data_IF_907491141531
#
_entry.id   IF_907491141531
#
_cell.length_a   1.000
_cell.length_b   1.000
_cell.length_c   1.000
_cell.angle_alpha   90.00
_cell.angle_beta   90.00
_cell.angle_gamma   90.00
#
_symmetry.space_group_name_H-M   'P 1'
#
loop_
_entity.id
_entity.type
_entity.pdbx_description
1 polymer ?
#
# COMPACT_ATOMS: atom_id res chain seq x y z
N UNK A 1 -2.82 21.08 -19.45
CA UNK A 1 -2.13 20.25 -18.64
C UNK A 1 -0.35 20.80 -18.77
N UNK A 2 0.20 20.78 -17.82
CA UNK A 2 1.37 21.67 -17.90
C UNK A 2 1.97 19.93 -17.94
N UNK A 3 3.48 20.42 -18.70
CA UNK A 3 4.89 19.42 -18.70
C UNK A 3 5.29 18.57 -17.52
N UNK A 4 5.51 19.82 -16.35
CA UNK A 4 5.46 18.96 -14.87
C UNK A 4 4.47 18.04 -14.91
N UNK A 5 2.97 18.40 -14.71
CA UNK A 5 1.88 17.45 -14.66
C UNK A 5 1.91 16.07 -15.12
N UNK A 6 2.55 16.41 -16.57
CA UNK A 6 2.42 15.16 -17.92
C UNK A 6 3.49 14.21 -16.88
N UNK A 7 4.42 14.98 -16.65
CA UNK A 7 5.88 14.09 -15.95
C UNK A 7 5.89 13.42 -14.74
N UNK A 8 4.95 14.02 -14.31
CA UNK A 8 4.22 13.28 -12.26
C UNK A 8 2.96 12.31 -13.01
N UNK A 9 2.46 12.10 -13.83
CA UNK A 9 1.80 11.24 -14.34
C UNK A 9 2.36 9.96 -14.91
N UNK A 10 3.04 10.33 -15.82
CA UNK A 10 4.17 9.10 -16.90
C UNK A 10 4.40 8.26 -15.44
N UNK A 11 5.58 8.94 -14.60
CA UNK A 11 6.22 8.57 -13.36
C UNK A 11 5.30 7.53 -12.62
N UNK A 12 3.92 7.74 -12.26
CA UNK A 12 2.84 7.34 -11.09
C UNK A 12 2.56 6.26 -11.93
N UNK A 13 1.96 6.31 -13.49
CA UNK A 13 1.40 5.51 -14.28
C UNK A 13 2.13 3.91 -14.53
N UNK A 14 1.02 3.31 -14.17
CA UNK A 14 1.33 1.68 -14.11
C UNK A 14 2.19 1.82 -15.86
N UNK A 15 3.15 1.27 -15.95
CA UNK A 15 3.75 1.07 -17.09
C UNK A 15 3.41 -0.52 -17.20
N UNK A 16 2.62 -0.50 -18.71
CA UNK A 16 2.81 -1.29 -19.13
C UNK A 16 4.09 -2.28 -20.11
N UNK A 17 4.78 -2.99 -19.65
CA UNK A 17 5.69 -3.87 -20.38
C UNK A 17 5.16 -4.49 -21.36
N UNK A 18 5.35 -4.10 -22.63
CA UNK A 18 4.52 -5.36 -23.76
C UNK A 18 5.93 -6.36 -23.71
N UNK A 19 6.04 -7.39 -23.03
CA UNK A 19 6.25 -8.39 -23.38
C UNK A 19 5.24 -10.14 -22.75
N UNK A 20 4.41 -10.85 -23.54
CA UNK A 20 3.16 -11.63 -23.31
C UNK A 20 3.85 -12.97 -22.94
N UNK A 21 5.19 -13.66 -22.12
CA UNK A 21 5.52 -15.03 -21.42
C UNK A 21 5.91 -14.73 -20.32
N UNK A 22 5.88 -14.26 -18.82
CA UNK A 22 6.35 -14.02 -17.60
C UNK A 22 5.29 -13.20 -16.94
N UNK A 23 5.32 -13.63 -15.53
CA UNK A 23 4.51 -12.20 -14.48
C UNK A 23 5.17 -11.28 -14.01
N UNK A 24 5.11 -10.48 -15.23
CA UNK A 24 5.69 -9.46 -15.01
C UNK A 24 5.10 -8.68 -13.64
N UNK A 25 5.82 -7.88 -13.05
CA UNK A 25 5.94 -7.15 -11.95
C UNK A 25 5.10 -6.07 -12.49
N UNK A 26 3.93 -5.83 -12.71
CA UNK A 26 3.19 -4.58 -13.22
C UNK A 26 4.10 -3.28 -11.94
N UNK A 27 5.13 -2.67 -12.98
CA UNK A 27 5.91 -1.71 -12.61
C UNK A 27 4.85 -0.37 -12.33
N UNK A 28 4.81 0.39 -11.75
CA UNK A 28 4.28 1.53 -10.83
C UNK A 28 3.49 0.93 -9.33
N UNK A 29 3.52 2.72 -8.95
CA UNK A 29 2.78 2.96 -7.96
C UNK A 29 1.69 1.78 -7.49
N UNK A 30 0.91 1.87 -8.71
CA UNK A 30 -0.52 1.33 -8.38
C UNK A 30 -0.68 -0.07 -7.89
N UNK A 31 0.21 -0.88 -8.77
CA UNK A 31 -0.01 -2.59 -8.46
C UNK A 31 0.30 -3.30 -7.85
N UNK A 32 1.80 -2.10 -7.60
CA UNK A 32 2.81 -2.60 -6.43
C UNK A 32 1.88 -2.28 -4.88
N UNK A 33 0.89 -1.83 -5.14
CA UNK A 33 0.14 -1.57 -3.53
C UNK A 33 -1.48 -2.56 -3.65
N UNK A 34 -1.62 -2.76 -5.00
CA UNK A 34 -2.94 -4.03 -4.97
C UNK A 34 -2.47 -5.20 -4.43
N UNK A 35 -1.67 -5.73 -4.54
CA UNK A 35 -1.45 -7.23 -3.82
C UNK A 35 -1.59 -7.08 -2.64
N UNK A 36 -0.68 -6.53 -1.68
CA UNK A 36 -0.54 -6.07 0.01
C UNK A 36 -2.18 -6.18 0.39
N UNK A 37 -2.70 -5.10 -0.58
CA UNK A 37 -4.16 -5.04 -0.34
C UNK A 37 -5.33 -6.38 0.02
N UNK A 38 -4.67 -7.31 -1.28
CA UNK A 38 -5.31 -8.56 -1.14
C UNK A 38 -5.34 -9.35 -0.29
N UNK A 39 -3.69 -9.46 0.51
CA UNK A 39 -3.63 -10.27 1.18
C UNK A 39 -4.25 -9.74 2.48
N UNK A 40 -4.09 -8.40 2.71
CA UNK A 40 -4.95 -7.96 4.15
C UNK A 40 -6.06 -7.97 4.21
N UNK A 41 -7.30 -8.15 2.79
CA UNK A 41 -8.27 -8.73 3.03
C UNK A 41 -8.69 -9.50 4.01
N UNK A 42 -7.89 -10.74 3.60
CA UNK A 42 -8.32 -12.03 4.70
C UNK A 42 -7.88 -11.57 6.20
N UNK A 43 -7.17 -11.01 6.56
CA UNK A 43 -7.43 -10.12 8.25
C UNK A 43 -8.49 -9.86 8.56
N UNK A 44 -8.95 -8.88 7.91
CA UNK A 44 -10.67 -8.39 8.44
C UNK A 44 -11.66 -9.17 8.69
N UNK A 45 -11.59 -10.75 8.57
CA UNK A 45 -12.95 -11.73 8.81
C UNK A 45 -12.23 -12.17 9.99
N UNK A 46 -10.79 -12.57 10.28
CA UNK A 46 -10.28 -13.18 11.41
C UNK A 46 -10.09 -14.52 10.58
N UNK A 47 -10.27 -15.13 9.30
CA UNK A 47 -10.32 -16.55 8.84
C UNK A 47 -9.01 -16.69 8.84
N UNK A 48 -7.55 -15.67 8.41
CA UNK A 48 -6.15 -15.94 8.20
C UNK A 48 -5.34 -15.52 9.13
N UNK A 49 -5.50 -15.63 10.44
CA UNK A 49 -4.67 -15.27 11.63
C UNK A 49 -3.76 -16.62 11.49
N UNK A 50 -3.09 -17.15 9.95
CA UNK A 50 -2.11 -18.48 10.31
C UNK A 50 -0.68 -17.53 9.62
N UNK A 51 0.35 -18.85 9.87
CA UNK A 51 2.07 -17.89 9.53
C UNK A 51 1.96 -17.95 8.51
N UNK A 52 1.28 -18.31 7.50
CA UNK A 52 1.40 -18.44 6.04
C UNK A 52 1.37 -16.94 5.52
N UNK A 53 0.37 -16.38 5.96
CA UNK A 53 -0.80 -15.04 5.44
C UNK A 53 -0.04 -13.63 5.86
N UNK A 54 1.02 -14.06 7.11
CA UNK A 54 1.87 -12.94 7.44
C UNK A 54 2.98 -13.44 6.82
N UNK A 55 3.30 -14.43 6.34
CA UNK A 55 4.71 -14.31 5.45
C UNK A 55 4.56 -14.28 3.80
N UNK A 56 3.45 -14.61 3.20
CA UNK A 56 2.78 -13.46 2.11
C UNK A 56 2.92 -12.11 2.04
N UNK A 57 2.22 -11.84 3.25
CA UNK A 57 1.85 -10.45 3.53
C UNK A 57 3.32 -9.32 3.74
N UNK A 58 4.69 -10.25 4.36
CA UNK A 58 5.58 -9.29 4.71
C UNK A 58 5.89 -9.31 3.42
N UNK A 59 6.55 -10.49 2.28
CA UNK A 59 7.51 -10.91 0.94
C UNK A 59 6.33 -9.63 -0.32
N UNK A 60 5.15 -9.13 0.05
CA UNK A 60 4.37 -8.58 -1.44
C UNK A 60 4.58 -7.01 -0.68
N UNK A 61 4.37 -6.36 1.31
CA UNK A 61 4.94 -5.03 1.85
C UNK A 61 6.28 -4.99 1.04
N UNK A 62 6.97 -5.75 1.32
CA UNK A 62 8.70 -5.82 1.02
C UNK A 62 8.48 -5.41 -0.18
N UNK A 63 8.10 -6.29 -1.21
CA UNK A 63 8.11 -5.71 -2.67
C UNK A 63 7.13 -4.11 -2.63
N UNK A 64 6.35 -3.77 -2.32
CA UNK A 64 5.72 -2.56 -2.75
C UNK A 64 6.45 -1.40 -2.18
N UNK A 65 6.98 -1.46 -0.95
CA UNK A 65 8.00 -0.52 -0.82
C UNK A 65 8.77 0.06 -1.72
N UNK A 66 9.68 -1.11 -2.46
CA UNK A 66 10.55 -0.98 -3.20
C UNK A 66 10.17 -0.05 -4.55
N UNK A 67 9.40 -0.09 -4.88
CA UNK A 67 8.40 0.41 -6.05
C UNK A 67 7.73 1.79 -5.63
N UNK A 68 7.95 2.14 -4.23
CA UNK A 68 7.07 3.51 -4.15
C UNK A 68 8.48 3.80 -3.55
N UNK A 69 9.78 3.89 -3.22
CA UNK A 69 10.65 3.78 -3.08
C UNK A 69 11.21 4.60 -4.45
N UNK A 70 11.04 3.93 -5.66
CA UNK A 70 11.40 4.17 -6.88
C UNK A 70 10.78 5.18 -7.20
N UNK A 71 9.31 5.29 -7.21
CA UNK A 71 8.80 6.21 -7.61
C UNK A 71 9.22 7.47 -6.79
N UNK A 72 9.13 7.35 -5.70
CA UNK A 72 9.50 8.44 -4.97
C UNK A 72 11.15 9.07 -5.42
N UNK A 73 12.03 8.30 -5.19
CA UNK A 73 13.02 8.60 -6.06
C UNK A 73 13.19 10.07 -7.27
N UNK A 74 12.23 8.92 -7.80
CA UNK A 74 11.94 10.14 -9.61
C UNK A 74 11.14 11.07 -9.91
N UNK A 75 9.99 11.30 -8.49
CA UNK A 75 9.75 12.67 -8.38
C UNK A 75 10.27 13.19 -7.43
N UNK A 76 10.33 13.05 -6.60
CA UNK A 76 11.25 13.99 -5.13
C UNK A 76 12.72 14.13 -5.15
N UNK A 77 13.45 13.07 -5.52
CA UNK A 77 14.78 13.09 -5.12
C UNK A 77 15.53 13.41 -6.89
N UNK A 78 14.90 12.78 -7.54
CA UNK A 78 15.50 12.92 -8.99
C UNK A 78 15.26 14.16 -9.78
N UNK A 79 15.58 15.13 -9.59
CA UNK A 79 15.10 16.42 -10.15
C UNK A 79 13.79 17.01 -10.66
N UNK A 80 12.71 16.53 -10.71
CA UNK A 80 11.58 16.89 -11.47
C UNK A 80 11.43 18.09 -10.74
N UNK A 81 11.66 19.13 -11.20
CA UNK A 81 11.94 20.33 -10.58
C UNK A 81 10.53 21.06 -11.01
N UNK A 82 9.45 21.41 -9.94
CA UNK A 82 7.77 21.68 -9.89
C UNK A 82 7.98 23.31 -10.11
N UNK A 83 7.00 23.90 -11.59
CA UNK A 83 7.01 25.20 -11.54
C UNK A 83 6.30 25.93 -10.11
N UNK A 84 6.70 27.58 -9.93
CA UNK A 84 6.44 27.95 -8.82
C UNK A 84 4.56 27.70 -7.98
N UNK A 85 3.74 27.72 -9.17
CA UNK A 85 2.54 27.60 -8.91
C UNK A 85 2.68 26.01 -8.14
N UNK A 86 3.09 24.59 -8.72
CA UNK A 86 2.89 23.71 -7.75
C UNK A 86 3.88 23.09 -6.92
N UNK A 87 4.70 24.04 -6.23
CA UNK A 87 6.00 23.49 -5.41
C UNK A 87 5.24 22.97 -4.17
N UNK A 88 3.94 23.51 -3.64
CA UNK A 88 2.89 23.45 -2.35
C UNK A 88 2.50 21.48 -2.41
N UNK A 89 1.84 21.36 -4.08
CA UNK A 89 1.38 20.43 -4.86
C UNK A 89 2.41 18.90 -4.69
N UNK A 90 3.46 19.59 -5.13
CA UNK A 90 4.64 18.46 -4.75
C UNK A 90 5.34 18.05 -3.88
N UNK A 91 5.20 18.99 -2.59
CA UNK A 91 5.58 18.63 -1.55
C UNK A 91 5.19 18.01 -0.96
N UNK A 92 3.21 18.23 -0.99
CA UNK A 92 2.30 17.13 -0.56
C UNK A 92 2.46 15.76 -1.42
N UNK A 93 2.69 15.65 -2.38
CA UNK A 93 2.71 14.56 -3.23
C UNK A 93 3.91 13.69 -2.77
N UNK A 94 5.25 14.55 -2.74
CA UNK A 94 6.42 13.78 -1.93
C UNK A 94 5.68 12.84 -0.41
N UNK A 95 5.52 13.94 0.11
CA UNK A 95 4.83 13.68 2.02
C UNK A 95 4.03 12.30 1.90
N UNK A 96 3.05 12.25 0.69
CA UNK A 96 2.07 11.04 0.93
C UNK A 96 2.74 9.82 0.58
N UNK A 97 3.50 9.99 -0.33
CA UNK A 97 4.45 8.88 -1.38
C UNK A 97 5.79 7.89 0.18
N UNK A 98 6.20 9.23 0.94
CA UNK A 98 6.70 8.79 2.28
C UNK A 98 6.08 8.25 3.57
N UNK A 99 4.84 8.83 2.93
CA UNK A 99 3.77 8.13 4.43
C UNK A 99 3.07 6.58 3.93
N UNK A 100 3.11 6.79 2.73
CA UNK A 100 2.63 5.28 2.10
C UNK A 100 3.96 4.20 2.20
N UNK A 101 5.06 4.53 2.18
CA UNK A 101 6.16 3.75 2.12
C UNK A 101 6.45 3.41 3.48
N UNK A 102 5.74 4.46 4.91
CA UNK A 102 6.39 3.87 5.95
C UNK A 102 5.34 3.08 6.50
N UNK A 103 3.79 3.42 6.35
CA UNK A 103 2.85 2.44 6.18
C UNK A 103 3.58 0.76 5.99
N UNK A 104 4.08 0.51 4.64
CA UNK A 104 3.95 -0.27 4.40
C UNK A 104 5.20 -1.45 4.90
N UNK A 105 6.49 -0.61 5.05
CA UNK A 105 7.49 -0.82 6.23
C UNK A 105 6.64 -1.32 7.16
N UNK A 106 5.97 -0.13 8.25
CA UNK A 106 5.20 -0.77 9.04
C UNK A 106 4.62 -1.97 9.24
N UNK A 107 3.71 -2.26 8.00
CA UNK A 107 3.09 -3.87 8.09
C UNK A 107 4.03 -4.96 7.91
N UNK A 108 5.19 -4.84 7.03
CA UNK A 108 6.20 -6.07 7.01
C UNK A 108 6.98 -6.37 8.23
N UNK A 109 7.42 -4.96 9.38
CA UNK A 109 7.65 -5.23 10.47
C UNK A 109 6.77 -5.80 11.63
N UNK A 110 5.64 -5.57 11.41
CA UNK A 110 4.39 -6.28 12.04
C UNK A 110 4.32 -7.77 11.69
N UNK A 111 4.18 -7.81 10.83
CA UNK A 111 4.10 -9.12 10.40
C UNK A 111 5.65 -9.86 10.39
N UNK A 112 6.24 -10.01 10.66
CA UNK A 112 7.89 -10.19 11.29
C UNK A 112 7.86 -10.60 12.40
N UNK A 113 7.40 -9.72 13.14
CA UNK A 113 7.26 -9.88 14.63
C UNK A 113 6.03 -10.74 14.86
N UNK A 114 5.27 -10.78 14.17
CA UNK A 114 3.84 -12.04 14.33
C UNK A 114 4.72 -13.25 14.32
N UNK A 115 5.18 -13.50 13.10
CA UNK A 115 5.74 -14.63 12.95
C UNK A 115 6.89 -15.32 13.82
N UNK A 116 7.41 -14.36 14.23
CA UNK A 116 8.92 -14.62 14.91
C UNK A 116 7.95 -14.99 16.68
N UNK A 117 7.09 -14.41 17.21
CA UNK A 117 6.21 -15.08 18.09
C UNK A 117 5.29 -16.47 17.88
N UNK A 118 4.57 -16.39 16.68
CA UNK A 118 4.24 -17.93 16.19
C UNK A 118 5.29 -18.98 16.31
N UNK A 119 6.24 -18.58 15.57
CA UNK A 119 7.01 -19.64 15.82
C UNK A 119 8.00 -20.15 17.30
N UNK A 120 7.51 -19.06 18.48
CA UNK A 120 8.18 -19.39 19.35
C UNK A 120 7.38 -20.30 20.53
N UNK A 121 5.71 -19.73 19.91
CA UNK A 121 4.84 -19.93 21.29
C UNK A 121 3.56 -20.40 20.98
N UNK A 122 3.66 -21.70 19.41
CA UNK A 122 3.04 -22.46 19.26
C UNK A 122 1.39 -22.57 20.10
N UNK A 123 0.73 -21.63 20.22
CA UNK A 123 -0.43 -22.08 21.47
C UNK A 123 -1.24 -21.05 21.84
N UNK A 124 -0.66 -19.92 21.98
CA UNK A 124 -0.65 -18.35 22.73
C UNK A 124 -0.74 -17.77 21.81
N UNK A 125 -1.31 -17.36 20.35
CA UNK A 125 -0.79 -16.72 19.38
C UNK A 125 -1.72 -16.26 19.10
N UNK A 126 -2.47 -16.43 19.04
CA UNK A 126 -4.41 -16.00 18.45
C UNK A 126 -4.71 -14.74 18.83
N UNK A 127 -4.04 -14.21 19.91
CA UNK A 127 -5.02 -13.09 20.55
C UNK A 127 -3.46 -11.76 20.09
N UNK A 128 -2.45 -12.34 20.10
CA UNK A 128 -1.25 -11.58 19.08
C UNK A 128 -1.63 -11.07 17.94
N UNK A 129 -1.95 -12.42 17.16
CA UNK A 129 -1.86 -12.11 15.92
C UNK A 129 -3.20 -11.51 15.48
N UNK A 130 -4.40 -11.34 15.81
CA UNK A 130 -5.35 -10.65 16.57
C UNK A 130 -4.74 -8.93 16.57
N UNK A 131 -4.23 -8.74 17.35
CA UNK A 131 -3.61 -7.52 17.65
C UNK A 131 -3.04 -7.05 16.46
N UNK A 132 -2.15 -7.63 16.04
CA UNK A 132 -1.00 -7.76 14.78
C UNK A 132 -1.97 -7.28 13.61
N UNK A 133 -3.04 -8.14 13.65
CA UNK A 133 -4.01 -7.92 11.94
C UNK A 133 -4.56 -6.39 12.36
N UNK A 134 -5.22 -6.10 13.39
CA UNK A 134 -5.37 -4.58 13.55
C UNK A 134 -4.85 -4.07 13.33
N UNK A 135 -3.72 -4.07 13.88
CA UNK A 135 -2.42 -2.54 13.59
C UNK A 135 -2.34 -2.41 11.94
N UNK A 136 -2.44 -3.68 11.73
CA UNK A 136 -2.19 -3.79 9.96
C UNK A 136 -3.10 -3.09 9.16
N UNK A 137 -4.50 -3.71 9.49
CA UNK A 137 -5.61 -2.96 8.86
C UNK A 137 -5.69 -1.13 9.00
N UNK A 138 -5.07 -0.99 10.22
CA UNK A 138 -4.99 0.70 10.68
C UNK A 138 -4.07 1.24 10.13
N UNK A 139 -3.19 0.88 9.16
CA UNK A 139 -2.15 1.29 8.58
C UNK A 139 -2.87 1.33 7.09
N UNK A 140 -3.52 0.48 6.42
CA UNK A 140 -4.07 -0.28 5.49
C UNK A 140 -4.79 1.03 4.79
N UNK A 141 -5.72 1.29 5.76
CA UNK A 141 -7.00 2.16 6.19
C UNK A 141 -6.08 3.85 5.81
N UNK A 142 -4.89 4.13 6.26
CA UNK A 142 -4.36 5.07 6.49
C UNK A 142 -3.42 5.47 4.91
N UNK A 143 -2.89 4.19 4.24
CA UNK A 143 -2.63 4.01 2.73
C UNK A 143 -3.75 4.50 2.13
N UNK A 144 -5.05 3.41 1.84
CA UNK A 144 -6.23 4.18 1.04
C UNK A 144 -6.65 5.49 1.27
N UNK A 145 -6.35 6.31 2.54
CA UNK A 145 -7.01 7.90 2.50
C UNK A 145 -5.62 8.61 1.69
N UNK A 146 -4.61 8.58 1.86
CA UNK A 146 -3.36 8.88 0.95
C UNK A 146 -3.87 8.93 -0.38
N UNK A 147 -4.02 7.74 -0.77
CA UNK A 147 -4.35 7.37 -1.92
C UNK A 147 -5.69 7.65 -2.70
N UNK A 148 -6.59 8.06 -1.49
CA UNK A 148 -8.05 8.84 -2.13
C UNK A 148 -7.86 10.30 -1.96
N UNK A 149 -6.75 10.91 -1.41
CA UNK A 149 -6.30 12.50 -1.14
C UNK A 149 -5.42 12.16 -2.56
N UNK A 150 -4.33 11.85 -3.07
CA UNK A 150 -3.99 11.62 -4.61
C UNK A 150 -4.99 11.58 -5.47
N UNK A 151 -6.22 11.20 -6.08
CA UNK A 151 -7.17 10.58 -6.84
C UNK A 151 -7.87 11.92 -6.93
N UNK A 152 -7.96 12.66 -5.43
CA UNK A 152 -8.88 13.33 -5.65
C UNK A 152 -8.48 14.87 -6.08
N UNK A 153 -7.26 14.66 -6.67
CA UNK A 153 -6.77 15.96 -7.40
C UNK A 153 -6.64 15.73 -9.02
N UNK A 154 -7.51 16.65 -9.30
CA UNK A 154 -7.99 16.70 -10.78
C UNK A 154 -7.55 15.51 -11.86
N UNK A 155 -6.47 16.38 -12.01
CA UNK A 155 -5.54 15.41 -13.19
C UNK A 155 -4.56 14.44 -12.50
N UNK A 156 -4.89 13.82 -11.29
CA UNK A 156 -4.37 12.66 -11.19
C UNK A 156 -5.53 11.68 -11.00
N UNK A 157 -6.64 11.89 -11.01
CA UNK A 157 -7.85 11.08 -10.88
C UNK A 157 -7.72 10.30 -11.55
N UNK A 158 -7.60 10.24 -13.31
CA UNK A 158 -7.12 9.07 -14.29
C UNK A 158 -6.01 8.06 -13.66
N UNK A 159 -5.39 7.98 -13.13
CA UNK A 159 -4.07 7.35 -12.58
C UNK A 159 -4.85 7.00 -11.19
N UNK A 160 -5.55 7.57 -10.64
CA UNK A 160 -5.54 6.57 -9.30
C UNK A 160 -7.06 5.99 -9.34
N UNK A 161 -7.97 6.20 -9.78
CA UNK A 161 -9.68 6.00 -9.93
C UNK A 161 -9.35 4.44 -10.40
N UNK A 162 -8.82 3.69 -11.12
CA UNK A 162 -8.74 2.65 -11.68
C UNK A 162 -8.43 1.70 -10.67
N UNK A 163 -6.83 2.21 -9.86
CA UNK A 163 -6.55 1.47 -8.92
C UNK A 163 -7.48 1.61 -7.85
N UNK A 164 -8.19 2.48 -7.30
CA UNK A 164 -8.76 1.78 -6.28
C UNK A 164 -9.87 1.43 -6.16
N UNK A 165 -10.47 1.08 -7.30
CA UNK A 165 -11.64 0.14 -7.61
C UNK A 165 -10.88 -1.39 -7.36
N UNK A 166 -9.65 -1.47 -7.67
CA UNK A 166 -8.96 -2.54 -7.59
C UNK A 166 -8.72 -3.26 -6.18
N UNK A 167 -8.25 -2.34 -5.38
CA UNK A 167 -8.56 -2.25 -3.72
C UNK A 167 -9.37 -2.57 -3.41
N UNK A 168 -9.72 -3.70 -2.83
CA UNK A 168 -10.66 -4.25 -2.15
C UNK A 168 -11.32 -3.52 -0.85
N UNK A 169 -12.45 -3.65 -0.76
CA UNK A 169 -12.86 -2.97 0.14
C UNK A 169 -13.18 -3.26 1.51
N UNK A 170 -12.67 -2.86 2.81
CA UNK A 170 -12.55 -3.63 4.09
C UNK A 170 -13.99 -3.28 4.35
N UNK A 171 -14.71 -5.04 4.10
CA UNK A 171 -16.11 -4.90 4.95
C UNK A 171 -16.20 -4.29 5.86
N UNK A 172 -17.12 -2.95 6.69
CA UNK A 172 -16.98 -3.01 7.73
C UNK A 172 -17.81 -4.30 8.82
N UNK A 173 -16.79 -4.73 9.17
CA UNK A 173 -16.48 -5.42 10.50
C UNK A 173 -17.55 -4.86 11.64
N UNK A 174 -19.35 -5.05 11.50
CA UNK A 174 -19.70 -4.70 12.93
C UNK A 174 -19.38 -5.32 13.87
N UNK A 175 -18.73 -5.02 15.16
CA UNK A 175 -18.13 -5.63 16.34
C UNK A 175 -19.74 -6.42 16.90
N UNK A 176 -19.27 -8.10 16.15
CA UNK A 176 -20.32 -8.78 17.13
C UNK A 176 -20.56 -8.51 18.89
N UNK A 177 -21.62 -7.38 18.82
CA UNK A 177 -22.15 -7.94 19.64
C UNK A 177 -23.05 -9.28 20.28
N UNK A 178 -21.68 -9.73 20.89
CA UNK A 178 -21.83 -11.25 21.12
C UNK A 178 -20.55 -11.37 22.80
N UNK A 179 -20.33 -10.98 23.22
CA UNK A 179 -19.77 -11.67 24.92
C UNK A 179 -19.86 -10.77 25.98
N UNK A 180 -21.21 -10.70 26.49
CA UNK A 180 -20.91 -10.11 28.07
C UNK A 180 -22.81 -10.23 28.65
#
# INVERSE_FOLDING_TARGET
MTDYQQRVITVLRPQQTVEPSAPVPLNGLIPSLVQPFEVMRCLNEAYCLVPTEFTELRDVSDSAKFAIADEHGKLCQKGLKPPRALVGFHQQLCQRLDRIRLNLDTIELIAQQTLSVMSTAPGNDTSFAQKAAQRILSRRAAITADLRALEATDWLKAVFKDALKQIPELKSVRPSAAAN
#
